data_IF_370039065008
#
_entry.id   IF_370039065008
#
_cell.length_a   1.000
_cell.length_b   1.000
_cell.length_c   1.000
_cell.angle_alpha   90.00
_cell.angle_beta   90.00
_cell.angle_gamma   90.00
#
_symmetry.space_group_name_H-M   'P 1'
#
loop_
_entity.id
_entity.type
_entity.pdbx_description
1 polymer ?
#
# COMPACT_ATOMS: atom_id res chain seq x y z
N UNK A 1 -1.43 5.95 10.59
CA UNK A 1 -2.95 5.35 12.14
C UNK A 1 -4.02 5.26 11.36
N UNK A 2 -4.74 6.95 10.78
CA UNK A 2 -5.86 6.89 10.36
C UNK A 2 -6.19 5.99 9.16
N UNK A 3 -5.57 5.09 8.45
CA UNK A 3 -5.35 4.33 7.20
C UNK A 3 -5.44 3.01 8.00
N UNK A 4 -5.09 2.78 9.06
CA UNK A 4 -5.02 1.24 9.58
C UNK A 4 -6.36 1.23 10.39
N UNK A 5 -6.61 2.43 11.02
CA UNK A 5 -8.29 2.58 11.54
C UNK A 5 -9.07 2.08 10.61
N UNK A 6 -9.11 2.96 9.41
CA UNK A 6 -10.11 2.80 8.66
C UNK A 6 -10.49 1.36 7.49
N UNK A 7 -9.11 0.21 7.16
CA UNK A 7 -9.21 -0.24 6.99
C UNK A 7 -9.42 -1.61 8.07
N UNK A 8 -9.40 -1.58 9.27
CA UNK A 8 -9.65 -2.44 10.66
C UNK A 8 -11.18 -2.34 10.64
N UNK A 9 -12.15 -0.99 9.98
CA UNK A 9 -13.26 -1.16 10.06
C UNK A 9 -14.10 -1.92 9.35
N UNK A 10 -13.05 -2.36 7.92
CA UNK A 10 -13.94 -3.24 7.32
C UNK A 10 -13.92 -4.93 7.23
N UNK A 11 -14.10 -4.82 8.61
CA UNK A 11 -14.45 -6.04 9.54
C UNK A 11 -15.68 -6.38 9.23
N UNK A 12 -16.21 -4.95 9.53
CA UNK A 12 -17.84 -4.49 9.63
C UNK A 12 -18.70 -4.47 8.51
N UNK A 13 -17.96 -4.67 7.42
CA UNK A 13 -18.67 -4.52 6.28
C UNK A 13 -19.14 -6.04 5.69
N UNK A 14 -19.87 -6.30 5.15
CA UNK A 14 -20.41 -7.18 4.60
C UNK A 14 -19.49 -8.05 3.47
N UNK A 15 -19.55 -9.35 3.06
CA UNK A 15 -19.01 -9.96 2.09
C UNK A 15 -18.98 -9.22 0.35
N UNK A 16 -20.18 -8.98 0.27
CA UNK A 16 -20.78 -8.52 -0.67
C UNK A 16 -20.24 -6.94 -1.20
N UNK A 17 -19.91 -6.10 -0.28
CA UNK A 17 -19.14 -5.34 -0.29
C UNK A 17 -18.02 -5.50 -0.37
N UNK A 18 -17.27 -6.40 0.43
CA UNK A 18 -15.91 -6.64 0.26
C UNK A 18 -15.45 -7.26 -1.08
N UNK A 19 -16.40 -8.07 -1.86
CA UNK A 19 -16.43 -8.38 -3.16
C UNK A 19 -16.86 -8.12 -4.65
N UNK A 20 -17.67 -6.29 -4.26
CA UNK A 20 -18.45 -6.30 -5.28
C UNK A 20 -17.22 -4.92 -5.74
N UNK A 21 -16.54 -5.04 -7.22
CA UNK A 21 -15.73 -3.84 -7.78
C UNK A 21 -16.22 -2.89 -7.44
N UNK A 22 -15.58 -1.88 -7.18
CA UNK A 22 -15.71 -0.52 -6.65
C UNK A 22 -16.46 0.55 -7.88
N UNK A 23 -16.42 0.27 -9.06
CA UNK A 23 -16.96 0.45 -10.01
C UNK A 23 -16.58 -0.46 -11.34
N UNK A 24 -17.64 -0.37 -11.97
CA UNK A 24 -17.77 -1.51 -13.54
C UNK A 24 -16.19 -1.45 -13.90
N UNK A 25 -15.33 -2.96 -14.03
CA UNK A 25 -14.17 -3.06 -14.72
C UNK A 25 -12.96 -2.17 -13.57
N UNK A 26 -13.13 -2.35 -12.34
CA UNK A 26 -12.34 -1.88 -11.47
C UNK A 26 -12.63 -2.85 -10.62
N UNK A 27 -11.45 -2.65 -9.23
CA UNK A 27 -10.83 -3.86 -8.27
C UNK A 27 -12.29 -3.18 -7.12
N UNK A 28 -12.09 -4.63 -6.32
CA UNK A 28 -12.81 -4.88 -5.20
C UNK A 28 -12.21 -3.99 -4.02
N UNK A 29 -12.43 -3.67 -3.17
CA UNK A 29 -11.81 -3.57 -1.54
C UNK A 29 -10.91 -4.50 -1.24
N UNK A 30 -11.39 -5.49 -1.25
CA UNK A 30 -10.33 -6.97 -1.57
C UNK A 30 -8.75 -6.66 -2.08
N UNK A 31 -9.11 -6.74 -3.56
CA UNK A 31 -8.10 -6.75 -4.02
C UNK A 31 -7.18 -4.63 -4.45
N UNK A 32 -8.10 -4.10 -3.73
CA UNK A 32 -7.42 -2.68 -3.28
C UNK A 32 -6.04 -3.02 -1.95
N UNK A 33 -6.96 -3.56 -1.24
CA UNK A 33 -6.53 -3.74 0.22
C UNK A 33 -4.79 -4.85 -0.05
N UNK A 34 -5.02 -5.40 -1.10
CA UNK A 34 -3.62 -6.47 -1.21
C UNK A 34 -2.90 -5.96 -2.22
N UNK A 35 -3.23 -4.73 -2.70
CA UNK A 35 -2.61 -4.58 -3.65
C UNK A 35 -1.71 -3.18 -2.66
N UNK A 36 -2.38 -2.54 -1.98
CA UNK A 36 -1.70 -1.70 -0.97
C UNK A 36 -0.55 -2.26 -0.25
N UNK A 37 -0.96 -3.69 0.22
CA UNK A 37 -0.20 -4.29 1.16
C UNK A 37 1.29 -4.89 0.28
N UNK A 38 0.73 -5.42 -1.19
CA UNK A 38 2.10 -5.72 -1.95
C UNK A 38 3.06 -4.40 -1.60
N UNK A 39 2.55 -3.32 -2.30
CA UNK A 39 3.21 -2.15 -2.21
C UNK A 39 3.90 -1.76 -1.16
N UNK A 40 3.56 -1.89 0.02
CA UNK A 40 4.17 -1.78 1.05
C UNK A 40 5.43 -2.69 1.83
N UNK A 41 5.13 -4.14 1.18
CA UNK A 41 6.38 -4.69 1.21
C UNK A 41 7.21 -4.50 0.49
N UNK A 42 7.07 -4.10 -1.09
CA UNK A 42 7.69 -3.26 -1.90
C UNK A 42 9.17 -2.58 -1.11
N UNK A 43 8.32 -1.63 -0.83
CA UNK A 43 9.07 -0.49 -0.12
C UNK A 43 9.80 -1.14 0.68
N UNK A 44 9.17 -2.11 2.04
CA UNK A 44 9.62 -2.36 2.80
C UNK A 44 11.48 -3.09 2.97
N UNK A 45 11.04 -4.27 1.86
CA UNK A 45 11.68 -5.07 1.67
C UNK A 45 13.17 -4.45 0.20
N UNK A 46 12.61 -3.53 -0.64
CA UNK A 46 13.38 -3.40 -1.57
C UNK A 46 13.59 -1.68 -1.54
N UNK A 47 13.44 -1.19 -0.85
CA UNK A 47 13.48 0.33 -1.30
C UNK A 47 14.37 0.86 0.28
N UNK A 48 13.63 0.41 1.46
CA UNK A 48 13.99 1.25 2.72
C UNK A 48 15.37 0.88 3.29
N UNK A 49 15.85 -0.71 3.00
CA UNK A 49 17.06 -0.80 3.28
C UNK A 49 18.23 -0.81 2.13
N UNK A 50 17.52 0.28 0.80
CA UNK A 50 18.92 0.53 -0.01
C UNK A 50 18.79 1.69 -0.48
N UNK A 51 18.01 3.14 0.05
CA UNK A 51 18.04 4.03 -0.22
C UNK A 51 19.30 5.01 -0.70
N UNK A 52 19.74 4.50 0.47
CA UNK A 52 21.42 5.51 0.39
C UNK A 52 22.61 4.32 0.01
N UNK A 53 22.27 3.26 -0.42
CA UNK A 53 23.06 2.12 -0.93
C UNK A 53 23.80 2.84 -2.39
N UNK A 54 25.34 2.82 -2.71
CA UNK A 54 26.10 3.11 -3.55
C UNK A 54 25.56 2.36 -4.90
N UNK A 55 24.39 1.48 -5.01
CA UNK A 55 24.06 0.38 -6.08
C UNK A 55 22.74 0.93 -6.48
N UNK A 56 22.19 1.47 -7.58
CA UNK A 56 21.20 1.70 -7.89
C UNK A 56 19.71 0.73 -6.88
N UNK A 57 18.49 1.48 -7.11
CA UNK A 57 17.68 0.68 -6.30
C UNK A 57 16.74 0.13 -6.81
N UNK A 58 16.44 -1.21 -6.32
CA UNK A 58 15.87 -2.62 -6.81
C UNK A 58 14.42 -2.12 -7.73
N UNK A 59 14.57 -2.40 -9.19
CA UNK A 59 13.10 -1.80 -9.59
C UNK A 59 11.85 -3.05 -9.13
N UNK A 60 10.87 -2.71 -9.42
CA UNK A 60 9.93 -2.89 -9.04
C UNK A 60 9.46 -4.29 -10.44
N UNK A 61 10.24 -4.39 -11.38
CA UNK A 61 9.69 -5.39 -12.08
C UNK A 61 8.33 -4.92 -12.88
N UNK A 62 7.71 -5.50 -13.18
CA UNK A 62 5.98 -5.35 -14.03
C UNK A 62 5.42 -4.96 -12.63
N UNK A 63 4.74 -3.72 -12.57
CA UNK A 63 4.14 -2.64 -12.36
C UNK A 63 2.54 -3.69 -12.38
N UNK A 64 2.13 -4.02 -13.48
CA UNK A 64 0.83 -4.96 -13.75
C UNK A 64 1.15 -6.43 -13.56
N UNK A 65 2.45 -7.17 -13.25
CA UNK A 65 2.14 -8.36 -12.86
C UNK A 65 2.75 -8.35 -11.33
N UNK A 66 2.52 -7.41 -10.82
CA UNK A 66 2.33 -7.47 -9.41
C UNK A 66 1.11 -6.90 -8.82
N UNK A 67 0.38 -5.90 -9.58
CA UNK A 67 -1.09 -5.67 -9.42
C UNK A 67 -1.86 -7.24 -9.53
N UNK A 68 -1.68 -7.75 -10.89
CA UNK A 68 -2.51 -8.74 -11.15
C UNK A 68 -1.96 -10.29 -9.69
N UNK A 69 -0.92 -10.03 -10.09
CA UNK A 69 -0.80 -11.10 -8.01
C UNK A 69 -1.35 -10.73 -7.07
N UNK A 70 -1.70 -9.53 -6.71
CA UNK A 70 -1.63 -9.12 -5.88
C UNK A 70 -3.65 -9.00 -5.61
N UNK A 71 -3.89 -9.07 -7.04
CA UNK A 71 -5.36 -9.40 -6.87
C UNK A 71 -6.41 -10.84 -6.90
N UNK A 72 -5.28 -11.55 -7.50
CA UNK A 72 -5.26 -12.92 -7.63
C UNK A 72 -5.13 -13.55 -6.02
N UNK A 73 -4.49 -13.05 -5.28
CA UNK A 73 -3.77 -13.58 -3.91
C UNK A 73 -5.11 -12.87 -2.94
N UNK A 74 -5.78 -11.73 -3.29
CA UNK A 74 -6.98 -11.00 -2.34
C UNK A 74 -8.41 -11.97 -3.01
N UNK A 75 -8.35 -12.75 -4.09
CA UNK A 75 -9.67 -13.42 -4.33
C UNK A 75 -9.44 -14.79 -3.75
N UNK A 76 -8.26 -14.93 -3.01
CA UNK A 76 -8.00 -16.81 -3.01
C UNK A 76 -8.39 -16.52 -1.53
N UNK A 77 -8.09 -15.56 -0.81
CA UNK A 77 -8.01 -14.94 1.25
C UNK A 77 -9.27 -14.52 1.08
N UNK A 78 -9.10 -14.79 2.95
CA UNK A 78 -10.32 -14.55 3.51
C UNK A 78 -10.01 -12.94 3.69
N UNK A 79 -11.44 -12.13 4.13
CA UNK A 79 -11.28 -10.89 4.53
C UNK A 79 -10.32 -10.76 5.08
N UNK A 80 -10.91 -11.62 6.53
CA UNK A 80 -9.87 -11.44 7.96
C UNK A 80 -8.45 -11.62 7.37
N UNK A 81 -7.84 -12.68 6.44
CA UNK A 81 -6.58 -12.95 6.05
C UNK A 81 -6.13 -11.31 5.61
N UNK A 82 -6.57 -10.64 4.47
CA UNK A 82 -5.96 -9.78 3.48
C UNK A 82 -6.05 -8.49 4.74
N UNK A 83 -6.79 -8.31 5.08
CA UNK A 83 -7.33 -7.12 6.71
C UNK A 83 -6.17 -7.39 7.31
N UNK A 84 -5.25 -8.66 8.12
CA UNK A 84 -4.59 -8.95 8.87
C UNK A 84 -2.94 -8.36 8.37
N UNK A 85 -2.82 -9.50 6.98
CA UNK A 85 -1.58 -8.90 6.34
C UNK A 85 -1.71 -7.21 6.15
N UNK A 86 -2.55 -6.62 5.77
CA UNK A 86 -2.18 -5.37 5.49
C UNK A 86 -1.70 -4.40 6.18
N UNK A 87 -2.27 -5.04 7.96
CA UNK A 87 -2.32 -4.35 9.21
C UNK A 87 -1.01 -3.89 9.63
N UNK A 88 -0.64 -5.66 9.51
CA UNK A 88 0.77 -6.02 9.55
C UNK A 88 1.76 -5.68 9.08
N UNK A 89 1.73 -5.41 7.92
CA UNK A 89 2.88 -5.14 7.20
C UNK A 89 2.88 -3.56 7.22
N UNK A 90 1.86 -2.75 7.29
CA UNK A 90 1.64 -1.04 7.42
C UNK A 90 2.66 -1.13 8.78
N UNK A 91 2.26 -1.88 9.71
CA UNK A 91 2.96 -1.38 11.07
C UNK A 91 4.31 -1.47 10.96
N UNK A 92 4.63 -2.83 10.46
CA UNK A 92 6.05 -2.65 9.93
C UNK A 92 7.03 -2.03 9.30
N UNK A 93 6.32 -1.51 8.16
CA UNK A 93 6.61 -0.06 7.42
C UNK A 93 6.81 1.30 8.27
N UNK A 94 6.02 1.20 9.11
CA UNK A 94 5.93 2.18 9.94
C UNK A 94 7.55 2.50 11.14
N UNK A 95 7.32 0.94 11.29
CA UNK A 95 8.55 0.82 12.47
C UNK A 95 9.85 1.09 11.84
N UNK A 96 9.93 0.74 10.77
CA UNK A 96 11.16 0.55 9.42
C UNK A 96 11.60 2.26 9.73
N UNK A 97 10.08 2.98 9.07
CA UNK A 97 10.52 4.42 8.42
C UNK A 97 10.39 5.52 10.49
N UNK A 98 10.32 5.07 11.13
CA UNK A 98 10.50 5.46 12.64
C UNK A 98 12.31 5.02 12.94
N UNK A 99 12.66 3.72 12.53
CA UNK A 99 14.01 3.93 12.66
C UNK A 99 15.19 4.24 11.86
N UNK A 100 14.56 5.28 10.86
CA UNK A 100 15.49 6.05 9.92
C UNK A 100 15.89 7.17 10.80
N UNK A 101 17.14 7.42 10.48
CA UNK A 101 18.13 8.42 11.24
C UNK A 101 17.26 9.81 11.14
N UNK A 102 17.32 11.00 11.94
CA UNK A 102 16.23 12.09 11.42
C UNK A 102 17.54 12.90 10.29
N UNK A 103 18.97 12.67 10.90
CA UNK A 103 19.87 13.24 9.73
C UNK A 103 19.63 12.84 8.28
N UNK A 104 19.07 11.70 7.92
CA UNK A 104 19.12 10.43 6.66
C UNK A 104 17.93 11.53 5.59
N UNK A 105 16.28 11.81 6.71
CA UNK A 105 15.37 12.31 6.25
C UNK A 105 15.57 13.28 5.15
N UNK A 106 16.77 13.86 5.23
CA UNK A 106 16.93 15.07 3.36
C UNK A 106 18.03 14.91 3.05
N UNK A 107 18.51 13.31 3.22
CA UNK A 107 19.67 13.11 2.53
C UNK A 107 18.63 12.32 1.05
N UNK A 108 18.97 13.08 0.07
CA UNK A 108 18.54 12.68 -1.91
C UNK A 108 18.85 11.39 -2.10
N UNK A 109 18.30 10.73 -2.58
CA UNK A 109 18.74 9.38 -3.15
C UNK A 109 17.44 9.43 -4.74
N UNK A 110 17.92 8.55 -5.75
CA UNK A 110 17.13 8.52 -6.83
C UNK A 110 16.36 6.80 -7.24
N UNK A 111 15.45 7.31 -7.86
CA UNK A 111 14.84 5.87 -8.15
C UNK A 111 14.82 6.42 -9.66
N UNK A 112 15.53 5.69 -10.43
CA UNK A 112 15.81 5.61 -11.26
C UNK A 112 16.27 7.00 -12.01
N UNK A 113 15.53 7.91 -12.85
CA UNK A 113 16.15 9.35 -12.35
C UNK A 113 15.49 10.44 -11.98
N UNK A 114 14.40 10.11 -11.19
CA UNK A 114 14.01 10.85 -10.54
C UNK A 114 15.00 11.13 -8.92
N UNK A 115 15.35 12.19 -8.61
CA UNK A 115 15.53 12.75 -7.33
C UNK A 115 14.57 13.19 -6.49
N UNK A 116 14.33 12.07 -5.28
CA UNK A 116 13.70 11.97 -4.10
C UNK A 116 14.32 12.36 -2.38
N UNK A 117 13.89 12.45 -1.56
CA UNK A 117 14.27 12.32 -0.37
C UNK A 117 12.92 11.61 0.72
N UNK A 118 13.06 11.33 1.70
CA UNK A 118 12.72 10.36 3.14
C UNK A 118 10.99 11.11 2.68
N UNK A 119 11.38 12.74 2.89
CA UNK A 119 9.83 13.53 3.29
C UNK A 119 8.95 13.36 1.99
N UNK A 120 9.91 13.29 0.58
CA UNK A 120 8.90 13.54 -0.61
C UNK A 120 8.28 12.01 -1.25
N UNK A 121 9.25 11.01 -0.76
CA UNK A 121 8.80 9.74 -1.27
C UNK A 121 7.46 9.24 -0.09
N UNK A 122 7.57 9.79 1.19
CA UNK A 122 6.32 9.48 1.80
C UNK A 122 5.71 10.32 1.48
N UNK A 123 5.69 11.03 1.30
CA UNK A 123 4.24 12.22 1.10
C UNK A 123 3.80 11.84 -0.35
N UNK A 124 4.19 11.01 -1.39
CA UNK A 124 3.75 10.59 -2.76
C UNK A 124 3.13 9.34 -2.26
N UNK A 125 3.81 8.10 -1.68
CA UNK A 125 3.09 6.98 -0.97
C UNK A 125 1.81 7.52 -0.04
N UNK A 126 1.30 8.48 0.99
CA UNK A 126 0.42 8.84 1.53
C UNK A 126 -0.50 9.58 0.23
N UNK A 127 -0.50 10.24 -0.54
CA UNK A 127 -1.02 10.15 -1.68
C UNK A 127 -1.70 9.39 -2.08
N UNK A 128 -0.78 8.48 -2.72
CA UNK A 128 -1.62 7.22 -3.26
C UNK A 128 -2.45 6.42 -2.65
N UNK A 129 -2.11 6.25 -1.27
CA UNK A 129 -2.93 5.39 -0.22
C UNK A 129 -4.32 6.50 -0.13
N UNK A 130 -4.19 7.72 0.11
CA UNK A 130 -5.58 8.91 0.15
C UNK A 130 -6.52 7.98 -0.99
N UNK A 131 -5.87 8.87 -1.94
CA UNK A 131 -6.69 8.15 -3.59
C UNK A 131 -7.32 7.26 -3.26
N UNK A 132 -6.97 5.94 -3.12
CA UNK A 132 -7.51 4.56 -3.41
C UNK A 132 -8.75 4.51 -2.01
N UNK A 133 -8.17 4.54 -0.74
CA UNK A 133 -8.80 5.09 0.38
C UNK A 133 -10.34 5.52 -0.18
N UNK A 134 -10.17 7.21 -0.65
CA UNK A 134 -10.86 7.82 -0.92
C UNK A 134 -11.99 7.24 -1.66
N UNK A 135 -11.58 6.57 -2.71
CA UNK A 135 -12.68 5.17 -3.54
C UNK A 135 -13.27 4.98 -3.44
N UNK A 136 -12.73 4.04 -1.80
CA UNK A 136 -13.25 3.03 -1.16
C UNK A 136 -14.27 3.60 -0.47
N UNK A 137 -14.09 4.67 0.41
CA UNK A 137 -15.13 5.37 0.85
C UNK A 137 -16.50 6.09 0.02
N UNK A 138 -16.34 6.28 -0.88
CA UNK A 138 -17.74 6.44 -1.86
C UNK A 138 -18.21 5.61 -2.23
N UNK A 139 -17.44 4.74 -1.84
CA UNK A 139 -18.15 3.40 -2.97
C UNK A 139 -19.37 3.01 -1.62
N UNK A 140 -18.86 3.08 -0.17
CA UNK A 140 -19.28 2.43 0.73
C UNK A 140 -20.48 3.27 0.66
N UNK A 141 -20.32 4.60 1.01
CA UNK A 141 -21.23 5.52 1.03
C UNK A 141 -22.62 5.29 0.19
N UNK A 142 -22.30 4.74 -0.84
CA UNK A 142 -23.23 4.42 -2.22
C UNK A 142 -23.78 2.98 -1.99
N UNK A 143 -23.16 2.13 -1.48
CA UNK A 143 -23.94 1.03 -1.09
C UNK A 143 -24.58 0.56 0.19
N UNK A 144 -24.59 1.49 1.16
CA UNK A 144 -25.70 1.07 2.16
C UNK A 144 -27.31 1.38 2.22
#
# INVERSE_FOLDING_TARGET
>A
MMTINFVTSFHDISNQQWRTPIEKDKWTIAEVISHLTHWDLFILEKRIPYLWSSDPLPKAGSVEDMNHYAASLARQQSKETTIYEYIKTRNQLYKSVHEISASNWEVDFHIGTTKLNVYKYLNDLAEHDSHHLEQIKQFLALSK
#
